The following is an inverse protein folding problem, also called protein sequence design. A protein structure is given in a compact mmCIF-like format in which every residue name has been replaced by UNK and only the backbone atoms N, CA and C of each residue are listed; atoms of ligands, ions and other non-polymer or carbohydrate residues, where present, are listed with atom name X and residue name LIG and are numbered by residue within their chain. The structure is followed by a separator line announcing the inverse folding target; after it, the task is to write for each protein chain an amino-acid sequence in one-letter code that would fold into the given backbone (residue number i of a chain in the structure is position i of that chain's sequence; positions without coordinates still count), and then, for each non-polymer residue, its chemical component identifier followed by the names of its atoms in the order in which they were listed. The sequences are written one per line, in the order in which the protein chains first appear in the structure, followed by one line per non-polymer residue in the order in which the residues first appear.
data_IF_069972447864
#
_entry.id   IF_069972447864
#
_cell.length_a   1.000
_cell.length_b   1.000
_cell.length_c   1.000
_cell.angle_alpha   90.00
_cell.angle_beta   90.00
_cell.angle_gamma   90.00
#
_symmetry.space_group_name_H-M   'P 1'
#
loop_
_entity.id
_entity.type
_entity.pdbx_description
1 polymer ?
#
# COMPACT_ATOMS: atom_id res chain seq x y z
N UNK A 1 15.90 -2.74 8.56
CA UNK A 1 14.49 -2.90 8.79
C UNK A 1 14.13 -3.76 9.94
N UNK A 2 14.95 -4.19 11.02
CA UNK A 2 14.78 -5.22 11.83
C UNK A 2 14.90 -4.17 13.26
N UNK A 3 13.93 -4.51 14.21
CA UNK A 3 14.38 -3.95 15.36
C UNK A 3 15.35 -4.71 16.43
N UNK A 4 16.33 -3.77 16.59
CA UNK A 4 17.56 -4.15 17.37
C UNK A 4 16.86 -5.08 19.07
N UNK A 5 15.67 -4.66 19.78
CA UNK A 5 14.75 -4.72 20.76
C UNK A 5 14.40 -6.22 20.64
N UNK A 6 13.92 -6.71 19.73
CA UNK A 6 12.65 -8.01 19.85
C UNK A 6 13.03 -9.29 18.28
N UNK A 7 14.60 -8.01 17.52
CA UNK A 7 14.45 -8.69 16.70
C UNK A 7 13.78 -9.35 15.40
N UNK A 8 13.17 -8.81 15.31
CA UNK A 8 12.08 -9.24 14.61
C UNK A 8 11.84 -8.01 14.01
N UNK A 9 10.44 -7.56 12.65
CA UNK A 9 10.84 -6.44 11.58
C UNK A 9 10.03 -5.41 12.42
N UNK A 10 10.19 -4.24 11.86
CA UNK A 10 9.96 -3.11 12.86
C UNK A 10 8.12 -2.80 12.44
N UNK A 11 6.96 -3.28 13.39
CA UNK A 11 6.03 -2.42 13.72
C UNK A 11 5.64 -1.40 14.58
N UNK A 12 5.24 -0.72 14.25
CA UNK A 12 4.72 0.98 13.93
C UNK A 12 6.14 1.43 14.64
N UNK A 13 6.89 2.00 13.35
CA UNK A 13 8.84 2.35 13.67
C UNK A 13 8.43 3.00 14.60
N UNK A 14 8.99 3.84 15.31
CA UNK A 14 9.17 4.67 16.32
C UNK A 14 10.99 4.93 16.48
N UNK A 15 11.35 6.23 16.06
CA UNK A 15 12.52 6.93 15.84
C UNK A 15 12.85 7.85 16.66
N UNK A 16 14.08 7.78 17.91
CA UNK A 16 14.71 8.59 18.95
C UNK A 16 15.11 9.62 18.15
N UNK A 17 14.47 10.93 18.51
CA UNK A 17 15.08 12.22 17.73
C UNK A 17 16.20 12.72 18.18
N UNK A 18 17.00 12.21 18.63
CA UNK A 18 17.97 13.29 19.11
C UNK A 18 19.16 12.37 18.55
N UNK A 19 18.72 10.87 18.20
CA UNK A 19 19.83 9.92 17.40
C UNK A 19 19.74 9.33 16.33
N UNK A 20 18.38 9.34 15.76
CA UNK A 20 17.78 8.88 14.49
C UNK A 20 17.48 7.40 14.51
N UNK A 21 18.16 6.51 15.87
CA UNK A 21 17.89 4.64 16.06
C UNK A 21 16.06 4.84 15.98
N UNK A 22 15.97 3.70 15.34
CA UNK A 22 14.11 3.58 15.20
C UNK A 22 14.28 1.82 15.50
N UNK A 23 12.80 1.69 16.19
CA UNK A 23 12.56 0.51 17.36
C UNK A 23 10.74 0.40 16.54
N UNK A 24 10.47 -0.58 17.14
CA UNK A 24 8.81 -1.46 17.50
C UNK A 24 8.39 -0.32 18.42
N UNK A 25 7.43 0.32 18.51
CA UNK A 25 6.83 1.19 19.77
C UNK A 25 6.47 0.90 20.39
N UNK A 26 6.17 -0.19 21.14
CA UNK A 26 6.22 -1.01 21.72
C UNK A 26 7.10 -1.60 22.36
N UNK A 27 8.36 -2.08 21.70
CA UNK A 27 9.60 -2.13 22.08
C UNK A 27 10.09 -0.96 23.07
N UNK A 28 9.93 0.28 22.39
CA UNK A 28 11.59 1.29 22.56
C UNK A 28 10.26 1.94 23.82
N UNK A 29 8.95 2.06 23.79
CA UNK A 29 7.98 2.23 24.98
C UNK A 29 8.77 1.70 26.23
N UNK A 30 8.64 0.30 25.90
CA UNK A 30 8.59 -0.47 27.74
C UNK A 30 10.81 -0.35 27.65
N UNK A 31 11.30 -0.48 27.28
CA UNK A 31 12.76 -0.15 27.32
C UNK A 31 12.62 1.32 28.16
N UNK A 32 11.93 2.40 27.63
CA UNK A 32 12.72 3.97 28.27
C UNK A 32 11.12 4.06 29.93
N UNK A 33 10.36 2.64 30.02
CA UNK A 33 9.95 2.68 31.24
C UNK A 33 11.37 2.28 32.60
N UNK A 34 12.29 1.93 32.18
CA UNK A 34 13.02 1.05 33.26
C UNK A 34 14.36 1.71 32.78
N UNK A 35 14.77 2.39 31.56
CA UNK A 35 16.10 2.96 31.11
C UNK A 35 16.27 4.03 30.45
N UNK A 36 16.75 5.07 30.49
CA UNK A 36 16.78 6.34 30.47
C UNK A 36 18.01 6.87 28.80
N UNK A 37 18.12 5.68 28.67
CA UNK A 37 19.49 5.50 27.34
C UNK A 37 19.01 5.17 25.67
N UNK A 38 19.53 5.32 24.88
CA UNK A 38 19.69 4.29 23.56
C UNK A 38 19.58 3.10 23.38
N UNK A 39 19.13 2.16 23.39
CA UNK A 39 19.69 0.40 23.55
C UNK A 39 21.04 0.49 22.12
N UNK A 40 21.31 1.45 21.32
CA UNK A 40 22.43 1.00 20.43
C UNK A 40 23.28 1.59 20.05
N UNK A 41 23.06 3.36 20.67
CA UNK A 41 24.29 4.67 21.30
C UNK A 41 24.62 4.85 22.39
N UNK A 42 23.59 4.42 23.56
CA UNK A 42 23.85 4.47 24.78
C UNK A 42 23.17 5.97 25.34
N UNK A 43 22.98 6.71 24.05
CA UNK A 43 22.76 8.30 24.17
C UNK A 43 21.41 8.40 25.23
N UNK A 44 21.89 9.30 26.74
CA UNK A 44 20.90 9.65 27.61
C UNK A 44 19.73 10.44 26.72
N UNK A 45 18.50 9.91 27.04
CA UNK A 45 17.29 10.45 26.92
C UNK A 45 16.46 10.85 27.63
N UNK A 46 15.87 11.90 27.68
CA UNK A 46 14.93 12.70 29.14
C UNK A 46 13.89 11.56 29.25
N UNK A 47 14.20 11.03 30.75
CA UNK A 47 12.94 10.21 31.33
C UNK A 47 11.45 10.62 31.62
N UNK A 48 11.49 12.26 31.51
CA UNK A 48 10.15 12.83 32.01
C UNK A 48 9.52 12.91 30.91
N UNK A 49 10.21 13.05 29.72
CA UNK A 49 9.48 13.27 28.37
C UNK A 49 10.51 13.24 27.33
N UNK A 50 10.96 11.57 26.86
CA UNK A 50 11.48 11.16 25.85
C UNK A 50 10.86 11.79 24.11
N UNK A 51 11.89 12.05 23.45
CA UNK A 51 11.50 12.76 22.23
C UNK A 51 11.37 11.85 21.25
N UNK A 52 10.19 10.20 21.36
CA UNK A 52 10.17 9.68 20.10
C UNK A 52 9.27 10.09 19.24
N UNK A 53 9.16 10.03 17.74
CA UNK A 53 8.45 9.88 17.01
C UNK A 53 7.77 8.72 16.44
N UNK A 54 6.40 8.32 15.75
CA UNK A 54 6.38 7.69 14.87
C UNK A 54 7.36 7.91 13.50
N UNK A 55 7.63 7.23 13.58
CA UNK A 55 8.71 7.16 11.72
C UNK A 55 7.72 6.45 10.53
N UNK A 56 6.75 7.15 9.78
CA UNK A 56 5.59 6.73 9.58
C UNK A 56 6.12 6.22 7.98
N UNK A 57 7.39 7.04 7.39
CA UNK A 57 8.00 6.51 5.94
C UNK A 57 8.76 5.33 6.13
N UNK A 58 10.04 4.82 7.12
CA UNK A 58 10.12 3.51 7.65
C UNK A 58 9.37 2.69 8.02
N UNK A 59 8.05 2.49 8.48
CA UNK A 59 7.25 1.72 8.63
C UNK A 59 6.50 1.05 7.34
N UNK A 60 6.32 2.31 6.25
CA UNK A 60 5.76 2.42 5.19
C UNK A 60 7.14 1.16 3.92
N UNK A 61 7.93 1.86 4.26
CA UNK A 61 9.00 1.31 3.54
C UNK A 61 9.07 -0.20 3.94
N UNK A 62 9.23 -0.93 5.35
CA UNK A 62 9.21 -1.87 5.55
C UNK A 62 7.94 -2.92 5.60
N UNK A 63 6.53 -2.16 5.30
CA UNK A 63 5.97 -3.25 5.26
C UNK A 63 6.01 -3.11 3.30
N UNK A 64 5.99 -2.00 2.67
CA UNK A 64 6.45 -2.05 1.23
C UNK A 64 7.55 -3.59 0.82
N UNK A 65 8.58 -3.65 1.72
CA UNK A 65 9.63 -4.35 1.27
C UNK A 65 9.60 -5.69 2.03
N UNK A 66 8.82 -6.07 2.54
CA UNK A 66 8.50 -7.27 3.45
C UNK A 66 7.06 -8.01 3.19
N UNK A 67 6.94 -8.93 2.21
CA UNK A 67 5.85 -9.89 1.68
C UNK A 67 4.63 -10.17 2.64
N UNK A 68 4.03 -9.62 2.96
CA UNK A 68 2.90 -10.23 3.42
C UNK A 68 2.79 -9.95 4.81
N UNK A 69 3.85 -9.04 5.34
CA UNK A 69 3.76 -8.60 6.77
C UNK A 69 2.85 -7.54 7.54
N UNK A 70 2.97 -6.65 6.23
CA UNK A 70 1.54 -6.08 7.06
C UNK A 70 -0.27 -6.69 6.88
N UNK A 71 -0.34 -7.67 6.04
CA UNK A 71 -1.73 -8.46 5.78
C UNK A 71 -1.44 -9.68 7.68
N UNK A 72 -0.15 -9.69 7.70
CA UNK A 72 0.09 -10.98 9.22
C UNK A 72 0.03 -9.87 10.03
N UNK A 73 0.18 -8.72 9.92
CA UNK A 73 -0.06 -7.86 11.46
C UNK A 73 -1.25 -7.32 11.76
N UNK A 74 -2.21 -7.14 10.46
CA UNK A 74 -3.45 -6.66 11.09
C UNK A 74 -4.40 -7.89 11.34
N UNK A 75 -4.39 -8.70 10.72
CA UNK A 75 -4.31 -10.13 11.60
C UNK A 75 -4.39 -10.13 12.84
N UNK A 76 -3.03 -10.30 13.05
CA UNK A 76 -3.10 -10.18 14.53
C UNK A 76 -3.62 -9.32 15.21
N UNK A 77 -3.79 -8.31 15.00
CA UNK A 77 -4.66 -6.68 16.04
C UNK A 77 -5.65 -7.60 15.61
N UNK A 78 -6.07 -8.08 14.62
CA UNK A 78 -8.01 -8.24 14.53
C UNK A 78 -8.03 -9.44 15.45
N UNK A 79 -7.64 -10.42 15.36
CA UNK A 79 -7.48 -11.57 16.45
C UNK A 79 -7.35 -11.47 17.78
N UNK A 80 -6.60 -10.21 18.14
CA UNK A 80 -6.29 -9.72 19.47
C UNK A 80 -7.92 -8.97 19.92
N UNK A 81 -8.65 -8.11 19.08
CA UNK A 81 -9.50 -7.09 19.27
C UNK A 81 -10.67 -8.48 19.32
N UNK A 82 -10.90 -8.96 18.73
CA UNK A 82 -11.70 -10.18 17.94
C UNK A 82 -12.33 -10.79 19.59
N UNK A 83 -11.67 -11.37 20.62
CA UNK A 83 -11.91 -11.84 21.75
C UNK A 83 -12.16 -10.73 22.66
N UNK A 84 -11.52 -9.47 22.96
CA UNK A 84 -11.77 -8.28 23.67
C UNK A 84 -12.23 -7.18 22.98
N UNK A 85 -13.51 -7.27 23.26
CA UNK A 85 -15.15 -6.17 22.62
C UNK A 85 -14.25 -4.85 23.94
N UNK A 86 -14.36 -4.66 25.23
CA UNK A 86 -13.83 -3.84 25.25
C UNK A 86 -12.94 -2.51 25.50
N UNK A 87 -11.64 -3.31 25.35
CA UNK A 87 -10.47 -2.43 25.09
C UNK A 87 -10.72 -2.31 23.35
N UNK A 88 -11.49 -3.14 22.39
CA UNK A 88 -11.86 -3.11 21.09
C UNK A 88 -12.13 -1.42 21.01
N UNK A 89 -13.26 -1.34 22.07
CA UNK A 89 -14.28 0.21 21.51
C UNK A 89 -12.90 1.41 21.82
N UNK A 90 -12.04 1.43 22.87
CA UNK A 90 -11.34 2.36 22.97
C UNK A 90 -9.90 2.71 21.97
N UNK A 91 -9.85 1.72 21.11
CA UNK A 91 -8.74 1.16 20.32
C UNK A 91 -9.34 2.42 18.74
N UNK A 92 -8.23 2.78 17.72
CA UNK A 92 -8.71 3.03 16.52
C UNK A 92 -8.69 2.07 15.63
N UNK A 93 -9.65 3.08 14.48
CA UNK A 93 -9.55 1.52 13.41
C UNK A 93 -8.36 0.99 13.36
N UNK A 94 -7.23 1.58 12.79
CA UNK A 94 -6.10 0.85 12.32
C UNK A 94 -5.37 0.09 13.25
N UNK A 95 -5.39 1.10 14.77
CA UNK A 95 -5.34 -0.14 15.91
C UNK A 95 -5.89 -1.52 15.87
N UNK A 96 -6.93 -1.53 15.24
CA UNK A 96 -7.83 -2.98 15.65
C UNK A 96 -7.73 -3.79 14.01
N UNK A 97 -6.80 -2.95 12.92
CA UNK A 97 -6.69 -3.44 11.91
C UNK A 97 -7.98 -3.10 10.97
N UNK A 98 -8.63 -2.63 11.00
CA UNK A 98 -10.07 -2.54 10.56
C UNK A 98 -9.65 -1.43 9.64
N UNK A 99 -8.68 -0.67 9.18
CA UNK A 99 -8.33 0.49 8.06
C UNK A 99 -7.27 0.35 7.60
N UNK A 100 -7.66 -0.19 6.32
CA UNK A 100 -6.61 -0.56 5.12
C UNK A 100 -6.84 1.17 4.03
N UNK A 101 -6.87 2.01 4.24
CA UNK A 101 -6.53 2.64 3.42
C UNK A 101 -5.06 2.66 3.05
N UNK A 102 -4.27 2.26 3.69
CA UNK A 102 -2.85 1.75 2.62
C UNK A 102 -2.90 0.54 1.65
N UNK A 103 -2.95 1.23 0.50
CA UNK A 103 -2.57 0.14 -0.59
C UNK A 103 -0.94 -0.39 0.00
N UNK A 104 -1.13 -1.53 0.42
CA UNK A 104 -0.10 -2.34 0.26
C UNK A 104 -0.11 -3.54 -0.38
N UNK A 105 -0.07 -4.29 -1.06
CA UNK A 105 0.12 -4.96 -2.00
C UNK A 105 1.09 -6.46 -1.83
N UNK A 106 0.75 -7.60 -1.61
CA UNK A 106 1.56 -8.43 -2.15
C UNK A 106 1.89 -8.80 -3.63
N UNK A 107 3.11 -9.45 -4.03
CA UNK A 107 3.27 -9.97 -5.35
C UNK A 107 2.20 -10.44 -6.08
N UNK A 108 1.86 -11.52 -5.21
CA UNK A 108 0.56 -12.61 -5.31
C UNK A 108 -0.51 -12.15 -5.23
N UNK A 109 -0.86 -10.48 -4.64
CA UNK A 109 -2.17 -10.35 -4.40
C UNK A 109 -3.07 -10.07 -5.71
N UNK A 110 -3.97 -10.75 -6.07
CA UNK A 110 -5.05 -9.91 -7.46
C UNK A 110 -5.62 -8.71 -7.79
N UNK A 111 -5.04 -8.14 -8.44
CA UNK A 111 -5.40 -6.72 -9.39
C UNK A 111 -6.01 -6.77 -10.09
N UNK A 112 -7.64 -6.16 -10.45
CA UNK A 112 -8.08 -5.89 -11.68
C UNK A 112 -8.06 -4.63 -12.26
N UNK A 113 -7.49 -4.29 -13.34
CA UNK A 113 -7.67 -3.15 -14.31
C UNK A 113 -8.28 -3.48 -15.89
N UNK A 114 -8.86 -2.17 -16.27
CA UNK A 114 -8.55 -2.27 -17.62
C UNK A 114 -7.58 -1.75 -18.52
N UNK A 115 -7.47 -2.37 -19.85
CA UNK A 115 -6.26 -1.86 -20.86
C UNK A 115 -7.64 -1.14 -22.34
N UNK A 116 -7.71 -0.12 -22.47
CA UNK A 116 -8.46 0.60 -23.13
C UNK A 116 -6.96 1.03 -24.31
N UNK A 117 -7.83 1.03 -25.35
CA UNK A 117 -6.95 1.95 -26.55
C UNK A 117 -6.94 3.44 -26.34
N UNK A 118 -5.55 4.23 -26.58
CA UNK A 118 -6.02 5.89 -26.43
C UNK A 118 -6.16 6.30 -27.26
N UNK A 119 -7.83 6.93 -27.85
CA UNK A 119 -8.13 7.68 -28.39
C UNK A 119 -8.15 8.75 -28.47
N UNK A 120 -7.25 9.41 -29.25
CA UNK A 120 -6.96 10.88 -28.95
C UNK A 120 -8.40 11.53 -29.38
N UNK A 121 -9.28 11.45 -29.75
CA UNK A 121 -10.88 11.77 -30.40
C UNK A 121 -11.88 11.90 -29.13
N UNK A 122 -11.56 11.14 -28.07
CA UNK A 122 -12.73 11.28 -26.88
C UNK A 122 -12.56 12.10 -26.33
N UNK A 123 -12.31 14.07 -26.59
CA UNK A 123 -13.17 15.24 -25.83
C UNK A 123 -14.50 14.43 -25.76
N UNK A 124 -14.74 14.47 -24.21
CA UNK A 124 -15.74 14.26 -23.49
C UNK A 124 -17.34 14.03 -23.97
N UNK A 125 -17.55 12.55 -24.40
CA UNK A 125 -18.59 11.63 -24.76
C UNK A 125 -19.43 11.73 -22.93
N UNK A 126 -19.23 12.72 -22.50
CA UNK A 126 -20.73 12.73 -21.74
C UNK A 126 -21.84 12.80 -21.86
N UNK A 127 -22.26 11.65 -22.22
CA UNK A 127 -23.38 11.86 -22.86
C UNK A 127 -25.02 12.27 -22.23
N UNK A 128 -24.82 13.55 -22.73
CA UNK A 128 -26.33 14.17 -22.31
C UNK A 128 -27.47 13.57 -23.25
N UNK A 129 -28.21 12.48 -22.54
CA UNK A 129 -29.32 11.80 -23.02
C UNK A 129 -29.93 12.97 -23.61
N UNK A 130 -29.99 13.76 -25.11
CA UNK A 130 -30.89 14.59 -25.48
C UNK A 130 -31.56 13.56 -26.49
N UNK A 131 -32.67 12.76 -26.14
CA UNK A 131 -33.74 12.78 -27.14
C UNK A 131 -34.50 13.06 -28.23
N UNK A 132 -33.88 12.88 -29.54
CA UNK A 132 -34.52 12.24 -30.66
C UNK A 132 -33.61 12.01 -32.00
N UNK A 133 -33.54 11.03 -32.30
CA UNK A 133 -33.24 10.34 -33.48
C UNK A 133 -32.92 9.28 -34.03
N UNK A 134 -33.80 8.29 -34.77
CA UNK A 134 -33.57 6.95 -34.73
C UNK A 134 -32.30 6.89 -36.00
N UNK A 135 -31.20 6.33 -35.06
CA UNK A 135 -30.28 6.01 -35.35
C UNK A 135 -29.52 4.99 -34.33
N UNK A 136 -29.25 3.74 -35.36
CA UNK A 136 -28.72 2.50 -34.51
C UNK A 136 -27.51 3.51 -33.43
N UNK A 137 -27.89 2.82 -32.33
CA UNK A 137 -27.40 3.09 -30.66
C UNK A 137 -25.73 2.79 -31.12
N UNK A 138 -24.81 3.32 -31.28
CA UNK A 138 -23.35 2.85 -30.83
C UNK A 138 -23.34 1.40 -30.04
N UNK A 139 -23.22 0.40 -30.14
CA UNK A 139 -23.35 -0.56 -29.12
C UNK A 139 -22.02 0.05 -28.08
N UNK A 140 -22.93 -0.04 -26.71
CA UNK A 140 -21.93 0.06 -25.85
C UNK A 140 -20.47 -0.87 -26.06
N UNK A 141 -19.52 -0.09 -25.59
CA UNK A 141 -18.39 -1.04 -25.97
C UNK A 141 -17.84 -1.62 -24.42
N UNK A 142 -18.05 -2.80 -24.72
CA UNK A 142 -17.97 -3.87 -23.54
C UNK A 142 -16.41 -3.71 -22.67
N UNK A 143 -15.96 -2.99 -21.49
CA UNK A 143 -14.70 -2.71 -21.31
C UNK A 143 -14.00 -4.25 -20.76
N UNK A 144 -12.79 -4.47 -21.31
CA UNK A 144 -12.53 -5.56 -20.97
C UNK A 144 -11.59 -5.31 -19.37
N UNK A 145 -11.34 -5.98 -18.94
CA UNK A 145 -10.77 -6.19 -17.80
C UNK A 145 -9.85 -7.49 -17.91
N UNK A 146 -8.35 -6.79 -17.39
CA UNK A 146 -7.39 -7.87 -16.79
C UNK A 146 -7.36 -8.29 -15.48
N UNK A 147 -7.47 -9.49 -15.32
CA UNK A 147 -6.84 -9.35 -13.94
C UNK A 147 -5.23 -10.26 -13.55
N UNK A 148 -4.86 -10.31 -12.63
CA UNK A 148 -2.75 -10.24 -13.08
C UNK A 148 -3.21 -10.02 -11.26
N UNK A 149 -1.66 -10.94 -11.45
CA UNK A 149 -0.58 -10.53 -9.99
C UNK A 149 -0.19 -9.44 -9.95
N UNK A 150 -0.49 -8.70 -8.66
CA UNK A 150 0.14 -7.18 -8.61
C UNK A 150 2.21 -7.04 -8.49
N UNK A 151 2.78 -8.44 -8.78
CA UNK A 151 3.71 -8.47 -9.50
C UNK A 151 4.09 -8.09 -10.80
N UNK A 152 2.74 -8.00 -11.66
CA UNK A 152 2.97 -7.53 -13.37
C UNK A 152 3.22 -6.10 -13.56
N UNK A 153 4.51 -5.95 -14.12
CA UNK A 153 4.90 -4.72 -14.34
C UNK A 153 4.81 -4.15 -15.50
N UNK A 154 4.78 -3.18 -16.06
CA UNK A 154 4.38 -2.40 -17.20
C UNK A 154 4.86 -3.33 -18.47
N UNK A 155 6.34 -3.62 -18.49
CA UNK A 155 7.11 -4.66 -19.49
C UNK A 155 6.10 -5.66 -20.21
N UNK A 156 5.56 -6.37 -18.68
CA UNK A 156 5.19 -7.89 -18.71
C UNK A 156 3.51 -7.15 -19.90
N UNK A 157 3.28 -6.10 -19.76
CA UNK A 157 2.10 -5.68 -20.02
C UNK A 157 2.15 -5.22 -21.85
N UNK A 158 3.19 -4.69 -21.66
CA UNK A 158 3.76 -4.04 -23.50
C UNK A 158 3.90 -5.54 -23.96
N UNK A 159 4.64 -6.34 -23.81
CA UNK A 159 4.26 -8.18 -24.14
C UNK A 159 3.33 -8.69 -24.71
N UNK A 160 2.32 -8.56 -23.17
CA UNK A 160 1.03 -8.99 -23.34
C UNK A 160 0.22 -8.21 -24.42
N UNK A 161 0.32 -7.16 -24.46
CA UNK A 161 -0.55 -6.25 -25.96
C UNK A 161 0.16 -6.29 -27.28
N UNK A 162 1.59 -6.99 -27.48
CA UNK A 162 2.05 -7.00 -28.58
C UNK A 162 1.62 -8.63 -29.31
N UNK A 163 2.07 -9.48 -28.18
CA UNK A 163 1.73 -11.04 -28.82
C UNK A 163 -0.21 -10.80 -29.06
N UNK A 164 -1.19 -10.15 -28.21
CA UNK A 164 -2.23 -10.17 -28.12
C UNK A 164 -2.65 -9.81 -29.51
N UNK A 165 -2.18 -8.77 -29.85
CA UNK A 165 -2.76 -7.50 -31.35
C UNK A 165 -1.73 -7.65 -32.61
N UNK A 166 -0.76 -8.60 -32.48
CA UNK A 166 -0.26 -9.12 -32.80
C UNK A 166 0.94 -7.66 -33.51
N UNK A 167 1.48 -7.21 -32.71
CA UNK A 167 2.39 -5.93 -32.99
C UNK A 167 3.61 -5.88 -32.92
N UNK A 168 4.14 -5.62 -34.71
CA UNK A 168 5.34 -5.79 -34.79
C UNK A 168 6.35 -4.70 -33.54
N UNK A 169 7.00 -5.31 -32.77
CA UNK A 169 7.90 -4.57 -31.97
C UNK A 169 9.05 -3.78 -32.74
N UNK A 170 9.29 -4.31 -33.54
CA UNK A 170 10.68 -3.63 -34.35
C UNK A 170 10.17 -2.23 -35.11
N UNK A 171 8.75 -2.03 -35.60
CA UNK A 171 8.10 -0.93 -36.76
C UNK A 171 7.36 -0.37 -35.30
N UNK A 172 6.91 -0.60 -34.44
CA UNK A 172 5.91 0.39 -33.34
C UNK A 172 6.08 0.00 -32.05
N UNK A 173 6.10 1.15 -31.53
CA UNK A 173 6.58 1.40 -29.79
C UNK A 173 4.88 1.11 -29.10
N UNK A 174 4.69 0.21 -28.14
CA UNK A 174 3.63 0.45 -27.69
C UNK A 174 4.15 1.60 -25.62
N UNK A 175 2.72 2.35 -25.64
CA UNK A 175 2.77 2.67 -24.46
C UNK A 175 2.06 2.70 -23.46
N UNK A 176 1.80 2.50 -22.52
CA UNK A 176 0.86 2.39 -21.48
C UNK A 176 0.99 4.06 -20.44
N UNK A 177 -0.48 4.72 -20.83
CA UNK A 177 -0.39 5.69 -20.35
C UNK A 177 -1.82 5.29 -18.79
N UNK A 178 -1.54 6.12 -17.49
CA UNK A 178 -2.55 6.04 -16.53
C UNK A 178 -3.18 7.53 -16.70
N UNK A 179 -4.40 7.25 -16.76
CA UNK A 179 -5.57 8.12 -17.18
C UNK A 179 -6.24 7.97 -15.47
N UNK A 180 -5.62 9.66 -14.65
CA UNK A 180 -6.59 9.61 -13.60
C UNK A 180 -7.88 10.15 -13.99
N UNK A 181 -9.07 9.74 -13.52
CA UNK A 181 -10.36 10.01 -13.57
C UNK A 181 -10.71 10.46 -12.45
#
# INVERSE_FOLDING_TARGET
ITCPLCRGYYIDATTIVECLHSFCRSCIIKHLQVKSYCPVCEMMINSAKPNIKLDKALQDIVYKLVPGLFQKEMERRQQFYASRPGPAASATPEQRGEDTERIIFSPEDVISFSLEYSDITDSDSISSKSSDSNEPQPTAVTRRYLQCPAVVNINHLKKFLSMKFDIDSTQFAIDILYKRV
#
